data_IF_398573715203
#
_entry.id   IF_398573715203
#
_cell.length_a   1.000
_cell.length_b   1.000
_cell.length_c   1.000
_cell.angle_alpha   90.00
_cell.angle_beta   90.00
_cell.angle_gamma   90.00
#
_symmetry.space_group_name_H-M   'P 1'
#
loop_
_entity.id
_entity.type
_entity.pdbx_description
1 polymer ?
#
# COMPACT_ATOMS: atom_id res chain seq x y z
N UNK A 1 -4.66 4.99 10.92
CA UNK A 1 -4.55 3.57 11.96
C UNK A 1 -3.18 3.97 12.87
N UNK A 2 -3.70 3.83 14.32
CA UNK A 2 -2.58 3.59 15.02
C UNK A 2 -2.30 2.00 14.93
N UNK A 3 -0.49 1.71 15.25
CA UNK A 3 -0.15 0.34 15.34
C UNK A 3 -0.50 -0.41 16.00
N UNK A 4 -0.70 -1.57 16.17
CA UNK A 4 -1.37 -2.95 17.28
C UNK A 4 -0.62 -2.71 18.65
N UNK A 5 0.81 -3.07 18.10
CA UNK A 5 1.99 -3.23 19.08
C UNK A 5 2.97 -2.27 18.80
N UNK A 6 3.85 -1.83 20.16
CA UNK A 6 5.19 -1.27 20.05
C UNK A 6 6.55 -2.51 20.81
N UNK A 7 7.20 -2.03 20.44
CA UNK A 7 8.22 -2.53 21.02
C UNK A 7 8.74 -1.06 22.17
N UNK A 8 8.51 -1.64 23.57
CA UNK A 8 8.97 -0.72 24.72
C UNK A 8 10.45 -1.12 24.48
N UNK A 9 11.20 -0.11 24.51
CA UNK A 9 12.82 -0.73 24.48
C UNK A 9 13.80 -0.40 25.96
N UNK A 10 12.86 0.41 27.09
CA UNK A 10 13.29 0.27 28.48
C UNK A 10 12.67 -1.31 29.11
N UNK A 11 11.78 -1.28 29.11
CA UNK A 11 11.43 -2.97 29.58
C UNK A 11 11.72 -4.31 28.18
N UNK A 12 12.16 -3.65 27.63
CA UNK A 12 12.77 -4.82 26.29
C UNK A 12 11.29 -6.05 25.87
N UNK A 13 10.26 -5.11 25.70
CA UNK A 13 9.43 -6.57 25.41
C UNK A 13 7.94 -5.59 24.68
N UNK A 14 8.03 -6.38 23.72
CA UNK A 14 6.41 -5.75 22.86
C UNK A 14 4.73 -5.69 23.67
N UNK A 15 4.51 -4.66 23.27
CA UNK A 15 3.60 -4.05 24.33
C UNK A 15 2.45 -3.56 23.31
N UNK A 16 0.93 -3.46 23.79
CA UNK A 16 0.05 -2.69 23.14
C UNK A 16 0.38 -1.73 22.31
N UNK A 17 -0.36 -1.28 21.60
CA UNK A 17 -0.03 0.47 21.28
C UNK A 17 -0.42 1.33 22.30
N UNK A 18 -1.70 1.16 22.85
CA UNK A 18 -2.39 2.15 23.86
C UNK A 18 -1.86 2.14 25.37
N UNK A 19 -0.56 1.34 25.41
CA UNK A 19 0.40 1.49 26.75
C UNK A 19 1.48 2.80 26.38
N UNK A 20 1.31 2.83 25.23
CA UNK A 20 2.49 4.11 25.20
C UNK A 20 2.58 4.91 25.13
N UNK A 21 2.95 5.90 25.57
CA UNK A 21 2.90 7.01 26.23
C UNK A 21 2.91 8.36 25.41
N UNK A 22 4.40 8.11 24.32
CA UNK A 22 4.82 8.70 23.13
C UNK A 22 4.31 7.80 21.97
N UNK A 23 5.04 8.26 20.79
CA UNK A 23 4.73 8.03 19.59
C UNK A 23 5.87 7.25 18.97
N UNK A 24 5.70 5.94 18.35
CA UNK A 24 7.07 4.74 18.42
C UNK A 24 7.78 5.61 17.43
N UNK A 25 9.35 5.37 17.49
CA UNK A 25 10.29 5.69 16.43
C UNK A 25 10.38 4.79 15.68
N UNK A 26 10.11 4.58 14.28
CA UNK A 26 9.87 3.60 13.05
C UNK A 26 11.70 2.84 13.16
N UNK A 27 11.66 2.02 12.87
CA UNK A 27 12.51 1.12 12.46
C UNK A 27 12.49 0.56 10.93
N UNK A 28 13.35 1.01 10.50
CA UNK A 28 13.60 0.63 8.94
C UNK A 28 14.44 -0.39 8.16
N UNK A 29 14.19 -1.31 7.32
CA UNK A 29 15.56 -1.72 6.84
C UNK A 29 15.68 -2.32 5.70
N UNK A 30 16.95 -2.73 5.14
CA UNK A 30 16.76 -3.59 3.91
C UNK A 30 16.78 -4.98 3.93
N UNK A 31 16.67 -5.48 3.70
CA UNK A 31 15.91 -7.00 3.60
C UNK A 31 17.10 -7.93 3.34
N UNK A 32 17.35 -9.07 3.94
CA UNK A 32 18.23 -9.93 3.44
C UNK A 32 17.34 -11.20 2.82
N UNK A 33 18.88 -12.30 1.82
CA UNK A 33 18.02 -13.28 1.75
C UNK A 33 17.72 -14.33 2.71
N UNK A 34 17.17 -14.92 2.79
CA UNK A 34 16.91 -16.46 3.50
C UNK A 34 17.78 -16.71 3.71
N UNK A 35 19.21 -17.21 3.25
CA UNK A 35 20.38 -18.01 3.14
C UNK A 35 21.04 -17.31 4.46
N UNK A 36 21.27 -16.00 4.29
CA UNK A 36 21.91 -15.22 5.49
C UNK A 36 20.56 -14.23 6.47
N UNK A 37 19.60 -14.84 6.71
CA UNK A 37 18.82 -14.55 8.08
C UNK A 37 18.33 -16.19 8.64
N UNK A 38 18.17 -15.45 9.97
CA UNK A 38 17.82 -16.67 10.90
C UNK A 38 16.91 -16.57 11.93
N UNK A 39 15.58 -17.27 11.65
CA UNK A 39 14.73 -17.32 12.95
C UNK A 39 14.79 -17.14 14.79
N UNK A 40 14.92 -15.90 15.35
CA UNK A 40 15.29 -16.20 16.43
C UNK A 40 13.95 -16.54 17.45
N UNK A 41 14.05 -17.28 18.59
CA UNK A 41 12.90 -17.23 19.61
C UNK A 41 13.30 -16.52 20.36
N UNK A 42 12.73 -15.35 21.10
CA UNK A 42 12.28 -14.33 21.85
C UNK A 42 11.85 -13.73 23.55
N UNK A 43 11.40 -13.91 24.24
CA UNK A 43 11.16 -12.92 25.33
C UNK A 43 10.39 -11.99 25.07
N UNK A 44 11.17 -11.00 23.88
CA UNK A 44 10.73 -9.79 23.37
C UNK A 44 9.34 -9.77 23.43
N UNK A 45 8.65 -10.62 22.64
CA UNK A 45 7.31 -10.70 22.14
C UNK A 45 6.40 -11.91 22.37
N UNK A 46 6.99 -12.49 23.80
CA UNK A 46 6.48 -13.44 24.67
C UNK A 46 6.65 -14.81 23.84
N UNK A 47 7.43 -15.26 22.90
CA UNK A 47 7.82 -16.77 22.66
C UNK A 47 6.75 -16.96 21.33
N UNK A 48 6.14 -15.74 21.15
CA UNK A 48 4.47 -15.92 20.38
C UNK A 48 4.95 -16.08 18.65
N UNK A 49 5.79 -15.63 18.22
CA UNK A 49 6.24 -16.03 16.87
C UNK A 49 7.93 -16.05 16.87
N UNK A 50 8.03 -16.41 15.89
CA UNK A 50 9.42 -16.35 15.68
C UNK A 50 10.44 -14.64 14.93
N UNK A 51 11.32 -14.63 15.17
CA UNK A 51 11.81 -12.94 14.77
C UNK A 51 12.83 -13.33 13.71
N UNK A 52 12.37 -12.82 12.28
CA UNK A 52 13.89 -12.53 11.27
C UNK A 52 14.59 -12.04 11.44
N UNK A 53 15.74 -12.51 11.50
CA UNK A 53 17.03 -11.27 11.84
C UNK A 53 18.10 -11.74 10.82
N UNK A 54 19.02 -10.60 10.84
CA UNK A 54 20.21 -11.04 9.91
C UNK A 54 20.90 -12.27 10.59
N UNK A 55 21.88 -13.19 10.36
CA UNK A 55 22.74 -13.91 10.97
C UNK A 55 23.73 -13.39 12.21
N UNK A 56 24.53 -12.38 11.45
CA UNK A 56 25.33 -11.49 12.24
C UNK A 56 24.45 -10.16 13.19
N UNK A 57 22.84 -10.51 12.97
CA UNK A 57 22.54 -8.95 14.31
C UNK A 57 22.33 -9.19 15.12
N UNK A 58 21.77 -8.84 16.18
CA UNK A 58 21.61 -8.91 17.57
C UNK A 58 20.66 -7.70 18.26
N UNK A 59 19.77 -7.99 18.43
CA UNK A 59 18.15 -6.81 18.61
C UNK A 59 18.83 -6.81 19.78
N UNK A 60 19.52 -7.05 20.75
CA UNK A 60 19.97 -6.15 21.73
C UNK A 60 21.13 -4.80 21.85
N UNK A 61 21.46 -5.08 20.69
CA UNK A 61 22.76 -3.93 19.97
C UNK A 61 21.79 -3.01 19.48
N UNK A 62 20.73 -3.33 18.66
CA UNK A 62 19.61 -2.42 17.91
C UNK A 62 18.88 -1.83 18.94
N UNK A 63 18.29 -2.43 20.10
CA UNK A 63 18.01 -1.42 20.87
C UNK A 63 18.54 -0.76 21.86
N UNK A 64 20.11 -1.22 22.72
CA UNK A 64 21.02 0.08 22.49
C UNK A 64 21.20 1.14 21.92
N UNK A 65 21.11 0.83 20.10
CA UNK A 65 21.64 1.78 19.26
C UNK A 65 20.17 3.14 19.43
N UNK A 66 19.20 2.33 19.56
CA UNK A 66 17.65 3.04 19.74
C UNK A 66 17.97 3.93 21.02
N UNK A 67 17.74 3.62 21.88
CA UNK A 67 17.84 4.00 23.39
C UNK A 67 19.39 5.09 23.48
N UNK A 68 20.12 5.03 22.66
CA UNK A 68 21.20 6.23 22.50
C UNK A 68 20.89 7.69 21.71
N UNK A 69 19.61 7.28 20.63
CA UNK A 69 19.45 8.10 19.94
C UNK A 69 17.82 8.98 21.07
N UNK A 70 17.17 8.07 21.86
CA UNK A 70 17.17 8.80 22.87
C UNK A 70 15.13 8.32 22.65
N UNK A 71 15.25 7.45 21.71
CA UNK A 71 13.81 6.42 21.59
C UNK A 71 13.57 6.14 22.65
N UNK A 72 12.26 5.85 22.96
CA UNK A 72 11.58 5.44 24.29
C UNK A 72 10.90 3.91 23.51
N UNK A 73 10.42 4.34 22.72
CA UNK A 73 9.23 3.14 21.88
C UNK A 73 9.52 3.36 20.48
N UNK A 74 9.85 1.83 19.97
CA UNK A 74 9.96 1.65 18.75
C UNK A 74 8.96 1.25 17.93
N UNK A 75 8.92 1.01 16.82
CA UNK A 75 8.33 -0.02 15.75
C UNK A 75 8.89 -0.75 14.71
N UNK A 76 9.11 -2.16 15.01
CA UNK A 76 9.90 -2.61 14.27
C UNK A 76 8.76 -3.98 13.55
N UNK A 77 8.37 -3.77 12.43
CA UNK A 77 7.50 -4.54 11.70
C UNK A 77 7.81 -6.17 11.93
N UNK A 78 9.12 -6.30 11.95
CA UNK A 78 9.35 -8.45 12.45
C UNK A 78 8.95 -8.80 13.83
N UNK A 79 9.09 -7.24 14.85
CA UNK A 79 8.56 -7.88 16.16
C UNK A 79 7.01 -7.27 16.42
N UNK A 80 7.30 -5.84 16.09
CA UNK A 80 5.47 -5.65 15.79
C UNK A 80 4.27 -6.32 14.97
N UNK A 81 4.20 -6.91 13.87
CA UNK A 81 3.99 -7.92 13.45
C UNK A 81 4.24 -9.56 13.44
N UNK A 82 3.12 -10.66 13.95
CA UNK A 82 3.26 -11.54 14.18
C UNK A 82 3.58 -12.04 12.65
N UNK A 83 4.73 -12.92 12.83
CA UNK A 83 6.12 -13.90 11.49
C UNK A 83 5.53 -15.03 11.25
N UNK A 84 5.63 -15.65 10.36
CA UNK A 84 5.18 -17.23 9.51
C UNK A 84 6.05 -18.07 10.68
N UNK A 85 5.27 -18.47 10.48
CA UNK A 85 5.71 -20.16 11.19
C UNK A 85 5.77 -20.40 12.91
N UNK A 86 4.52 -19.36 12.95
CA UNK A 86 4.40 -18.85 14.57
C UNK A 86 3.10 -19.94 14.33
N UNK A 87 2.51 -20.47 15.96
CA UNK A 87 1.76 -21.85 16.03
C UNK A 87 -0.18 -21.38 15.69
N UNK A 88 0.14 -19.75 15.14
CA UNK A 88 -1.27 -19.57 15.02
C UNK A 88 -1.55 -18.88 13.98
N UNK A 89 -1.20 -19.31 12.90
CA UNK A 89 -0.94 -18.69 11.21
C UNK A 89 -2.76 -18.13 11.01
N UNK A 90 -3.94 -18.57 11.82
CA UNK A 90 -4.81 -18.06 11.62
C UNK A 90 -5.38 -16.42 12.40
N UNK A 91 -4.39 -16.45 13.65
CA UNK A 91 -4.27 -15.22 14.09
C UNK A 91 -3.51 -13.87 12.97
N UNK A 92 -2.35 -14.27 12.61
CA UNK A 92 -1.48 -14.07 12.08
C UNK A 92 -2.54 -13.12 10.39
N UNK A 93 -3.08 -14.10 9.89
CA UNK A 93 -4.07 -14.00 8.72
C UNK A 93 -4.82 -12.62 8.99
N UNK A 94 -5.28 -13.02 10.21
CA UNK A 94 -6.39 -12.07 10.47
C UNK A 94 -6.14 -10.49 11.03
N UNK A 95 -4.98 -10.54 11.52
CA UNK A 95 -3.63 -9.49 12.05
C UNK A 95 -3.66 -8.28 10.67
N UNK A 96 -2.61 -9.54 10.11
CA UNK A 96 -2.34 -8.81 8.50
C UNK A 96 -2.78 -8.09 7.80
N UNK A 97 -4.31 -8.69 7.92
CA UNK A 97 -5.29 -8.37 7.13
C UNK A 97 -5.87 -6.85 7.47
N UNK A 98 -5.66 -6.48 8.37
CA UNK A 98 -5.30 -4.66 9.21
C UNK A 98 -4.80 -3.91 9.15
N UNK A 99 -3.15 -4.78 9.43
CA UNK A 99 -2.50 -4.33 10.20
C UNK A 99 -1.37 -3.95 8.97
N UNK A 100 -1.24 -4.75 8.05
CA UNK A 100 -0.48 -4.57 6.44
C UNK A 100 -0.74 -3.46 5.59
N UNK A 101 -1.57 -2.90 5.27
CA UNK A 101 -2.02 -2.09 4.51
C UNK A 101 -1.70 -0.62 5.29
N UNK A 102 -1.78 -0.55 6.68
CA UNK A 102 -1.66 0.28 7.61
C UNK A 102 -0.14 0.46 7.71
N UNK A 103 0.79 -0.07 7.73
CA UNK A 103 2.16 -0.41 8.20
C UNK A 103 2.84 0.96 8.01
N UNK A 104 2.68 1.79 6.66
CA UNK A 104 3.05 3.51 6.55
C UNK A 104 2.80 4.45 7.61
N UNK A 105 1.87 4.09 8.45
CA UNK A 105 0.98 4.99 9.66
C UNK A 105 1.95 4.97 10.50
N UNK A 106 3.23 3.90 11.03
CA UNK A 106 3.81 3.70 11.83
C UNK A 106 5.18 4.86 11.87
N UNK A 107 5.07 5.14 10.53
CA UNK A 107 6.62 5.39 10.07
C UNK A 107 6.31 7.28 9.58
N UNK A 108 5.26 7.90 9.94
CA UNK A 108 4.98 9.43 9.71
C UNK A 108 5.14 10.24 10.96
N UNK A 109 4.69 10.44 11.58
CA UNK A 109 4.76 11.16 13.00
C UNK A 109 6.23 11.04 13.47
N UNK A 110 6.53 10.29 13.39
CA UNK A 110 8.01 10.65 14.40
C UNK A 110 9.38 10.17 13.93
N UNK A 111 10.82 9.72 14.38
CA UNK A 111 11.81 9.27 14.04
C UNK A 111 11.73 8.26 13.13
N UNK A 112 12.03 8.12 11.91
CA UNK A 112 12.79 6.83 11.33
C UNK A 112 14.27 6.33 11.10
N UNK A 113 14.97 5.09 11.78
CA UNK A 113 15.78 4.84 11.87
C UNK A 113 15.65 3.34 10.63
N UNK A 114 17.12 4.18 9.99
CA UNK A 114 17.07 3.60 8.04
C UNK A 114 18.33 2.73 8.63
N UNK A 115 18.42 1.52 8.45
CA UNK A 115 19.55 0.18 8.20
C UNK A 115 19.35 0.09 6.82
N UNK A 116 20.23 0.13 5.82
CA UNK A 116 20.77 0.50 4.58
C UNK A 116 21.15 -1.22 4.36
N UNK A 117 21.79 -1.51 4.86
CA UNK A 117 22.69 -3.02 4.70
C UNK A 117 21.82 -3.72 5.54
N UNK A 118 20.84 -3.83 5.89
CA UNK A 118 20.04 -4.90 7.14
C UNK A 118 19.98 -4.38 8.47
N UNK A 119 19.07 -5.05 8.97
CA UNK A 119 18.61 -4.96 10.47
C UNK A 119 20.24 -4.78 10.94
N UNK A 120 20.19 -3.91 12.15
CA UNK A 120 21.08 -4.13 13.11
C UNK A 120 22.72 -4.02 12.35
N UNK A 121 22.90 -4.11 10.79
CA UNK A 121 24.50 -4.09 10.46
C UNK A 121 25.03 -2.66 9.92
N UNK A 122 25.80 -2.28 10.38
CA UNK A 122 26.96 -1.05 10.32
C UNK A 122 26.66 -0.77 8.27
N UNK A 123 26.75 0.50 8.59
CA UNK A 123 26.87 1.18 7.06
C UNK A 123 28.12 1.06 6.49
N UNK A 124 28.23 0.33 5.02
CA UNK A 124 29.41 -0.40 4.88
C UNK A 124 29.48 0.35 3.39
N UNK A 125 30.71 0.56 2.48
CA UNK A 125 31.14 1.08 1.21
C UNK A 125 30.33 -0.50 0.38
N UNK A 126 30.17 -1.80 0.43
CA UNK A 126 29.03 -3.00 0.05
C UNK A 126 27.94 -2.34 -0.21
N UNK A 127 27.63 -1.54 0.04
CA UNK A 127 26.24 -1.21 -0.11
C UNK A 127 25.63 -1.12 -1.87
N UNK A 128 25.21 -1.57 -2.59
CA UNK A 128 24.43 -1.49 -3.72
C UNK A 128 23.37 -1.31 -3.52
N UNK A 129 23.18 0.20 -3.94
CA UNK A 129 21.86 0.87 -4.04
C UNK A 129 20.95 0.76 -4.87
N UNK A 130 21.46 -0.59 -5.93
CA UNK A 130 20.58 -0.62 -7.13
C UNK A 130 20.03 -2.53 -7.05
N UNK A 131 21.06 -3.08 -6.08
CA UNK A 131 20.03 -4.42 -6.17
C UNK A 131 18.97 -4.53 -5.81
N UNK A 132 18.09 -5.50 -6.29
CA UNK A 132 16.63 -5.80 -5.97
C UNK A 132 16.52 -6.40 -4.46
N UNK A 133 17.66 -6.68 -3.43
CA UNK A 133 17.49 -6.23 -1.83
C UNK A 133 17.92 -4.59 -1.27
N UNK A 134 18.28 -4.08 -1.83
CA UNK A 134 18.67 -2.86 -1.48
C UNK A 134 16.81 -1.88 -0.85
N UNK A 135 17.30 -1.21 0.73
CA UNK A 135 16.40 -0.83 0.73
C UNK A 135 15.47 0.01 -0.17
N UNK A 136 16.03 1.07 -0.89
CA UNK A 136 15.71 1.51 -1.91
C UNK A 136 14.92 1.23 -3.32
N UNK A 137 14.77 -0.34 -3.29
CA UNK A 137 14.11 -1.44 -4.59
C UNK A 137 12.89 -1.89 -3.31
N UNK A 138 12.81 -1.91 -2.35
CA UNK A 138 11.81 -2.63 -1.96
C UNK A 138 10.61 -1.83 -1.76
N UNK A 139 9.79 -2.95 -2.17
CA UNK A 139 7.75 -1.88 -2.10
C UNK A 139 7.59 -1.20 -0.97
N UNK A 140 7.90 -2.51 0.26
CA UNK A 140 6.98 -1.36 1.44
C UNK A 140 7.90 -0.29 1.70
N UNK A 141 8.97 -0.03 1.43
CA UNK A 141 9.99 1.44 2.07
C UNK A 141 9.40 2.17 1.37
N UNK A 142 8.63 2.62 0.13
CA UNK A 142 8.12 3.56 0.07
C UNK A 142 7.10 4.17 1.24
N UNK A 143 6.06 3.26 1.95
CA UNK A 143 6.34 3.85 2.68
C UNK A 143 6.29 4.37 4.09
N UNK A 144 7.90 3.68 3.82
CA UNK A 144 8.51 3.81 5.30
C UNK A 144 9.81 5.06 4.87
N UNK A 145 9.59 6.18 3.78
CA UNK A 145 9.95 6.78 3.89
C UNK A 145 9.49 8.71 4.16
N UNK A 146 10.17 8.57 5.55
CA UNK A 146 10.21 10.03 6.25
C UNK A 146 10.83 10.98 6.13
N UNK A 147 10.36 12.88 6.02
CA UNK A 147 11.17 13.43 6.51
C UNK A 147 12.10 13.76 7.37
N UNK A 148 11.22 13.22 8.81
CA UNK A 148 11.90 12.46 9.65
C UNK A 148 12.90 11.69 10.20
N UNK A 149 14.35 11.27 9.24
CA UNK A 149 14.77 10.28 9.57
C UNK A 149 16.78 9.99 9.50
N UNK A 150 17.20 9.46 10.15
CA UNK A 150 18.66 9.12 9.89
C UNK A 150 19.18 7.41 9.81
N UNK A 151 19.94 7.64 9.84
CA UNK A 151 21.09 6.34 9.66
C UNK A 151 21.24 5.64 10.47
N UNK A 152 20.78 4.53 10.52
CA UNK A 152 21.33 3.41 11.68
C UNK A 152 22.37 2.58 11.28
N UNK A 153 23.20 1.90 12.13
CA UNK A 153 24.30 1.16 11.78
C UNK A 153 25.78 2.32 11.13
N UNK A 154 25.70 3.55 11.56
CA UNK A 154 26.18 4.51 11.28
C UNK A 154 27.89 4.29 11.91
N UNK A 155 28.78 4.53 11.05
CA UNK A 155 30.10 3.84 11.14
C UNK A 155 31.21 5.38 11.16
N UNK A 156 30.25 6.46 10.78
CA UNK A 156 31.12 7.83 10.27
C UNK A 156 32.07 7.93 9.11
N UNK A 157 31.56 7.54 8.32
CA UNK A 157 32.24 7.46 6.74
C UNK A 157 31.46 8.89 6.64
N UNK A 158 32.25 9.90 6.48
CA UNK A 158 31.48 11.28 5.83
C UNK A 158 31.02 10.79 4.23
N UNK A 159 31.75 9.85 4.05
CA UNK A 159 31.65 10.15 2.12
C UNK A 159 30.81 9.51 1.75
N UNK A 160 30.59 7.86 2.37
CA UNK A 160 29.15 7.09 2.24
C UNK A 160 28.04 7.55 2.97
N UNK A 161 27.84 8.14 4.09
CA UNK A 161 26.72 8.84 4.53
C UNK A 161 26.60 9.93 3.76
N UNK A 162 27.27 10.64 2.92
CA UNK A 162 26.44 11.91 2.29
C UNK A 162 26.00 11.56 1.04
N UNK A 163 26.75 10.20 0.41
CA UNK A 163 26.01 9.20 -0.99
C UNK A 163 24.49 8.64 -0.16
N UNK A 164 24.59 8.33 0.30
CA UNK A 164 23.20 7.54 1.15
C UNK A 164 22.51 8.44 1.40
N UNK A 165 22.75 9.84 1.88
CA UNK A 165 22.04 10.94 1.81
C UNK A 165 20.72 11.70 0.76
N UNK A 166 22.26 11.86 0.20
CA UNK A 166 21.24 12.03 -1.24
C UNK A 166 21.11 11.06 -2.01
N UNK A 167 21.18 10.11 -2.05
CA UNK A 167 20.05 9.02 -2.64
C UNK A 167 18.80 9.35 -2.31
N UNK A 168 18.49 9.36 -0.37
CA UNK A 168 17.50 9.14 0.03
C UNK A 168 16.53 10.28 0.11
N UNK A 169 17.35 11.81 -0.50
CA UNK A 169 17.07 12.52 -1.11
C UNK A 169 16.41 12.94 -2.03
N UNK A 170 17.19 12.18 -2.67
CA UNK A 170 16.20 11.82 -4.34
C UNK A 170 15.01 11.20 -4.28
N UNK A 171 14.77 9.88 -3.04
CA UNK A 171 13.92 9.15 -3.05
C UNK A 171 12.75 9.64 -2.36
N UNK A 172 12.90 10.61 -1.17
CA UNK A 172 11.80 11.26 -0.84
C UNK A 172 11.16 12.61 -1.99
N UNK A 173 12.16 12.88 -2.43
CA UNK A 173 11.58 14.14 -3.60
C UNK A 173 10.61 13.33 -4.55
N UNK A 174 11.38 12.23 -4.77
CA UNK A 174 10.25 11.67 -5.50
C UNK A 174 8.54 11.14 -5.03
N UNK A 175 8.64 10.57 -3.72
CA UNK A 175 7.36 10.47 -2.79
C UNK A 175 6.62 11.37 -2.82
N UNK A 176 7.20 12.58 -2.47
CA UNK A 176 6.33 13.72 -2.06
C UNK A 176 6.32 14.44 -3.24
N UNK A 177 6.50 14.80 -4.33
CA UNK A 177 6.67 14.79 -5.70
C UNK A 177 5.26 14.30 -6.54
N UNK A 178 4.85 13.13 -5.92
CA UNK A 178 3.59 12.07 -6.31
C UNK A 178 2.52 12.90 -5.59
N UNK A 179 1.85 14.01 -6.11
CA UNK A 179 0.57 14.38 -5.60
C UNK A 179 -0.33 13.90 -6.36
N UNK A 180 -1.62 13.56 -6.18
CA UNK A 180 -2.45 12.90 -6.60
C UNK A 180 -2.96 12.52 -7.71
N UNK A 181 -2.45 11.37 -7.74
CA UNK A 181 -2.21 10.97 -9.13
C UNK A 181 -1.95 9.02 -9.09
N UNK A 182 -2.46 7.98 -9.37
CA UNK A 182 -2.15 6.94 -9.82
C UNK A 182 -1.04 6.52 -10.20
N UNK A 183 -1.25 6.99 -11.78
CA UNK A 183 0.26 7.01 -12.97
C UNK A 183 1.84 6.65 -12.03
N UNK A 184 2.06 7.96 -11.37
CA UNK A 184 3.22 8.28 -11.15
C UNK A 184 3.43 7.16 -9.37
N UNK A 185 2.56 6.91 -8.88
CA UNK A 185 2.85 5.69 -7.97
C UNK A 185 3.25 4.59 -8.19
N UNK A 186 2.51 4.20 -9.57
CA UNK A 186 2.27 3.02 -10.38
C UNK A 186 4.17 2.68 -10.97
N UNK A 187 4.46 4.44 -11.39
CA UNK A 187 5.90 4.32 -11.94
C UNK A 187 6.54 3.95 -10.86
N UNK A 188 6.69 4.73 -9.60
CA UNK A 188 7.22 4.32 -8.89
C UNK A 188 7.85 2.66 -7.75
N UNK A 189 6.94 2.31 -8.44
CA UNK A 189 6.59 0.22 -7.52
C UNK A 189 7.01 -0.30 -9.44
N UNK A 190 7.15 -0.12 -10.41
CA UNK A 190 7.34 -0.70 -11.53
C UNK A 190 8.64 -0.54 -11.34
N UNK A 191 10.12 -0.12 -10.80
CA UNK A 191 11.07 -0.25 -10.65
C UNK A 191 11.36 -1.15 -9.02
N UNK A 192 10.07 -1.41 -8.76
CA UNK A 192 10.49 -2.15 -7.46
C UNK A 192 10.45 -3.85 -7.43
N UNK A 193 10.60 -4.26 -6.11
CA UNK A 193 10.75 -5.70 -5.83
C UNK A 193 9.68 -5.85 -5.17
N UNK A 194 9.03 -6.96 -5.05
CA UNK A 194 7.99 -7.50 -3.47
C UNK A 194 8.68 -9.07 -3.89
N UNK A 195 7.90 -9.63 -2.96
CA UNK A 195 7.72 -11.27 -2.79
C UNK A 195 6.61 -11.49 -3.95
N UNK A 196 5.45 -11.09 -3.67
CA UNK A 196 4.34 -11.11 -3.83
C UNK A 196 4.12 -10.12 -4.87
N UNK A 197 3.11 -9.78 -5.89
CA UNK A 197 2.29 -8.88 -6.46
C UNK A 197 1.34 -8.14 -5.72
N UNK A 198 0.46 -9.06 -4.66
CA UNK A 198 -0.78 -8.23 -4.20
C UNK A 198 0.69 -7.23 -3.19
N UNK A 199 1.75 -7.55 -2.34
CA UNK A 199 2.36 -6.50 -1.78
C UNK A 199 2.07 -4.88 -2.51
N UNK A 200 2.56 -5.06 -3.90
CA UNK A 200 2.71 -3.65 -4.66
C UNK A 200 1.17 -3.02 -4.27
N UNK A 201 0.36 -3.70 -4.68
CA UNK A 201 -1.14 -3.29 -4.48
C UNK A 201 -1.48 -2.91 -2.89
N UNK A 202 -1.13 -3.69 -1.95
CA UNK A 202 -1.12 -3.43 -0.92
C UNK A 202 -0.20 -2.09 -0.17
N UNK A 203 0.97 -1.76 -0.56
CA UNK A 203 2.09 -0.98 -0.34
C UNK A 203 1.24 0.58 -1.24
N UNK A 204 0.56 0.19 -2.41
CA UNK A 204 -0.38 1.40 -3.10
C UNK A 204 -1.75 1.58 -2.18
N UNK A 205 -2.06 0.88 -1.44
CA UNK A 205 -3.73 1.13 -0.96
C UNK A 205 -3.57 2.61 0.45
N UNK A 206 -1.70 2.35 0.76
CA UNK A 206 -1.42 3.61 1.88
C UNK A 206 -1.98 4.71 1.48
N UNK A 207 -1.07 5.14 0.01
CA UNK A 207 -1.01 5.93 -1.03
C UNK A 207 -2.33 6.60 -1.47
N UNK A 208 -3.32 5.53 -2.35
CA UNK A 208 -4.20 5.79 -2.70
C UNK A 208 -6.04 5.62 -2.09
N UNK A 209 -5.97 4.94 -1.32
CA UNK A 209 -7.30 4.88 -0.22
C UNK A 209 -7.81 6.36 0.18
N UNK A 210 -9.36 6.71 -0.16
CA UNK A 210 -9.89 7.47 0.01
C UNK A 210 -10.31 7.77 2.01
N UNK A 211 -9.80 8.24 2.83
CA UNK A 211 -10.00 8.29 3.97
C UNK A 211 -11.99 8.50 4.47
N UNK A 212 -12.23 8.51 3.40
CA UNK A 212 -13.69 9.18 3.83
C UNK A 212 -14.32 7.59 2.96
N UNK A 213 -13.83 6.68 2.70
CA UNK A 213 -14.35 5.30 2.36
C UNK A 213 -14.17 4.08 3.67
N UNK A 214 -14.52 3.64 4.05
CA UNK A 214 -14.46 2.72 5.09
C UNK A 214 -13.82 1.48 3.90
N UNK A 215 -13.45 0.65 4.35
CA UNK A 215 -12.88 -0.42 3.42
C UNK A 215 -13.44 -1.60 3.82
N UNK A 216 -14.03 -2.02 4.77
CA UNK A 216 -14.55 -3.29 5.26
C UNK A 216 -15.89 -2.63 6.31
N UNK A 217 -16.87 -3.60 6.18
CA UNK A 217 -17.88 -3.64 7.66
C UNK A 217 -17.02 -5.40 7.69
N UNK A 218 -17.06 -5.83 8.87
CA UNK A 218 -16.21 -6.77 9.34
C UNK A 218 -17.19 -8.58 8.94
N UNK A 219 -17.69 -8.74 8.04
CA UNK A 219 -17.81 -9.82 7.35
C UNK A 219 -17.56 -10.06 6.09
N UNK A 220 -16.39 -10.08 5.74
CA UNK A 220 -15.67 -11.04 4.09
C UNK A 220 -16.31 -12.86 4.35
N UNK A 221 -16.84 -12.99 3.50
CA UNK A 221 -17.04 -14.37 3.19
C UNK A 221 -16.14 -15.19 2.73
N UNK A 222 -16.07 -16.36 3.72
CA UNK A 222 -15.22 -17.77 3.57
C UNK A 222 -15.32 -17.92 1.90
N UNK A 223 -14.24 -18.09 1.27
CA UNK A 223 -13.93 -18.77 -0.31
C UNK A 223 -14.38 -20.23 -0.16
N UNK A 224 -15.41 -20.11 -0.78
CA UNK A 224 -16.64 -21.74 -0.82
C UNK A 224 -15.42 -22.67 -0.39
N UNK A 225 -16.29 -23.61 0.63
CA UNK A 225 -16.03 -25.30 0.47
C UNK A 225 -17.49 -25.50 0.58
N UNK A 226 -18.17 -26.28 0.22
CA UNK A 226 -19.44 -27.34 0.20
C UNK A 226 -18.59 -27.98 1.26
N UNK A 227 -19.02 -28.04 2.60
CA UNK A 227 -19.37 -29.06 3.81
C UNK A 227 -19.80 -29.01 4.91
N UNK A 228 -20.79 -29.94 5.27
CA UNK A 228 -20.96 -30.12 6.37
C UNK A 228 -21.08 -28.86 7.78
N UNK A 229 -22.21 -28.80 8.66
CA UNK A 229 -22.31 -27.99 10.01
C UNK A 229 -22.14 -29.35 10.62
N UNK A 230 -21.50 -28.68 11.83
CA UNK A 230 -21.95 -29.72 13.18
C UNK A 230 -21.62 -28.47 14.25
N UNK A 231 -22.88 -28.69 14.51
CA UNK A 231 -22.94 -27.15 16.08
C UNK A 231 -21.70 -27.15 16.80
N UNK A 232 -22.07 -25.89 17.08
CA UNK A 232 -21.29 -25.68 18.26
C UNK A 232 -21.89 -25.22 19.55
N UNK A 233 -20.95 -26.13 20.94
CA UNK A 233 -21.97 -25.77 21.94
C UNK A 233 -21.46 -24.44 22.72
N UNK A 234 -22.52 -24.12 23.86
CA UNK A 234 -22.69 -22.91 24.00
C UNK A 234 -21.75 -22.31 25.56
N UNK A 235 -20.40 -23.21 25.29
CA UNK A 235 -19.59 -22.42 26.71
C UNK A 235 -18.33 -22.35 26.32
N UNK A 236 -17.83 -21.37 25.87
CA UNK A 236 -16.77 -20.70 25.99
C UNK A 236 -16.47 -19.76 26.38
N UNK A 237 -16.00 -19.36 27.73
CA UNK A 237 -16.10 -17.93 28.50
C UNK A 237 -14.79 -17.54 27.87
N UNK A 238 -14.89 -16.27 26.39
CA UNK A 238 -13.74 -15.77 25.96
C UNK A 238 -14.24 -13.88 26.15
N UNK A 239 -14.02 -13.72 26.95
CA UNK A 239 -14.40 -12.09 27.55
C UNK A 239 -13.99 -11.44 26.10
N UNK A 240 -14.70 -11.15 25.33
CA UNK A 240 -14.56 -9.97 23.98
C UNK A 240 -14.88 -8.53 25.11
N UNK A 241 -14.32 -8.25 25.33
CA UNK A 241 -14.77 -6.36 25.35
C UNK A 241 -15.38 -6.05 24.30
N UNK A 242 -16.42 -6.13 23.91
CA UNK A 242 -17.16 -5.06 23.10
C UNK A 242 -16.73 -3.46 23.27
N UNK A 243 -15.83 -3.39 22.72
CA UNK A 243 -15.03 -1.60 22.09
C UNK A 243 -16.39 -1.40 21.11
N UNK A 244 -17.68 -0.90 21.23
CA UNK A 244 -18.36 -0.75 19.92
C UNK A 244 -18.24 0.47 19.20
N UNK A 245 -17.09 0.65 18.89
CA UNK A 245 -16.42 1.62 17.73
C UNK A 245 -16.45 0.60 16.47
N UNK A 246 -16.82 0.76 15.21
CA UNK A 246 -16.36 0.16 14.15
C UNK A 246 -14.94 0.79 14.04
N UNK A 247 -14.00 -0.45 14.17
CA UNK A 247 -12.63 0.60 13.34
C UNK A 247 -12.64 0.73 11.69
N UNK A 248 -13.17 1.53 11.49
CA UNK A 248 -13.55 1.91 9.99
C UNK A 248 -11.87 1.98 9.33
N UNK A 249 -11.61 0.67 8.97
CA UNK A 249 -10.23 0.38 8.27
C UNK A 249 -10.46 1.16 7.11
N UNK A 250 -9.26 2.31 6.19
CA UNK A 250 -9.75 2.84 5.41
C UNK A 250 -9.04 1.91 4.06
N UNK A 251 -7.71 1.64 4.39
CA UNK A 251 -7.37 0.71 3.11
C UNK A 251 -7.97 -1.03 3.23
N UNK A 252 -7.90 -1.52 1.79
CA UNK A 252 -8.46 -2.71 1.58
C UNK A 252 -7.78 -3.94 2.61
N UNK A 253 -8.35 -4.79 3.05
CA UNK A 253 -8.03 -5.85 3.48
C UNK A 253 -6.47 -6.26 2.82
N UNK A 254 -5.58 -6.68 3.29
CA UNK A 254 -4.80 -7.48 2.85
C UNK A 254 -4.76 -9.04 3.08
N UNK A 255 -4.10 -9.70 1.93
CA UNK A 255 -4.61 -11.55 2.01
C UNK A 255 -3.62 -12.15 1.04
N UNK A 256 -2.54 -13.01 1.55
CA UNK A 256 -1.97 -13.27 0.74
C UNK A 256 -2.11 -14.15 -0.15
N UNK A 257 -3.05 -14.71 0.01
CA UNK A 257 -3.91 -15.64 -1.29
C UNK A 257 -4.38 -14.76 -1.85
N UNK A 258 -4.54 -13.86 -2.28
CA UNK A 258 -6.03 -13.01 -2.79
C UNK A 258 -4.67 -12.56 -4.13
N UNK A 259 -5.53 -12.74 -5.46
CA UNK A 259 -4.53 -12.22 -6.56
C UNK A 259 -4.33 -11.20 -6.56
N UNK A 260 -3.04 -10.24 -7.11
CA UNK A 260 -2.78 -8.77 -7.51
C UNK A 260 -3.95 -8.39 -7.82
N UNK A 261 -4.71 -8.76 -9.40
CA UNK A 261 -5.73 -8.60 -9.88
C UNK A 261 -7.03 -8.40 -8.86
N UNK A 262 -7.84 -8.92 -7.80
CA UNK A 262 -8.24 -9.13 -7.44
C UNK A 262 -8.74 -8.03 -5.90
N UNK A 263 -6.99 -8.13 -5.33
CA UNK A 263 -6.70 -6.35 -4.48
C UNK A 263 -6.69 -5.71 -5.25
N UNK A 264 -6.02 -5.04 -6.29
CA UNK A 264 -6.14 -3.97 -7.13
C UNK A 264 -8.07 -3.41 -7.45
N UNK A 265 -8.71 -4.87 -7.60
CA UNK A 265 -10.21 -4.43 -8.21
C UNK A 265 -10.84 -3.83 -6.61
N UNK A 266 -10.48 -4.10 -5.36
CA UNK A 266 -10.66 -3.72 -4.42
C UNK A 266 -10.22 -2.38 -4.07
N UNK A 267 -9.03 -1.82 -4.03
CA UNK A 267 -8.43 -1.09 -4.40
C UNK A 267 -8.95 0.11 -5.15
N UNK A 268 -9.56 0.13 -6.02
CA UNK A 268 -10.33 0.70 -7.36
C UNK A 268 -11.62 1.12 -6.70
N UNK A 269 -12.15 0.21 -5.69
CA UNK A 269 -13.25 0.95 -5.29
C UNK A 269 -13.43 1.53 -4.23
N UNK A 270 -12.37 1.82 -3.63
CA UNK A 270 -12.30 2.99 -2.15
C UNK A 270 -11.23 3.99 -2.51
N UNK A 271 -10.52 3.95 -3.88
CA UNK A 271 -9.69 5.16 -4.10
C UNK A 271 -10.24 5.90 -4.44
N UNK A 272 -9.38 7.61 -3.85
CA UNK A 272 -10.45 8.41 -4.53
C UNK A 272 -11.16 8.87 -5.64
N UNK A 273 -12.23 9.55 -6.19
CA UNK A 273 -12.60 9.93 -6.86
C UNK A 273 -11.91 10.64 -8.14
N UNK A 274 -10.91 11.55 -7.86
CA UNK A 274 -9.50 11.77 -8.68
C UNK A 274 -8.95 10.79 -9.33
N UNK A 275 -8.53 9.85 -8.72
CA UNK A 275 -7.56 8.21 -8.73
C UNK A 275 -8.15 7.82 -10.03
N UNK A 276 -9.55 7.28 -9.45
CA UNK A 276 -10.23 7.21 -10.67
C UNK A 276 -10.64 7.59 -11.81
N UNK A 277 -10.44 9.15 -11.96
CA UNK A 277 -11.19 9.73 -12.73
C UNK A 277 -9.56 9.33 -14.28
N UNK A 278 -8.67 9.94 -13.10
CA UNK A 278 -7.11 9.46 -13.89
C UNK A 278 -7.04 8.03 -14.68
N UNK A 279 -7.57 7.24 -14.08
CA UNK A 279 -7.93 5.96 -15.02
C UNK A 279 -8.60 6.30 -16.17
N UNK A 280 -9.72 6.39 -15.88
CA UNK A 280 -10.79 6.72 -16.89
C UNK A 280 -10.55 7.65 -18.23
N UNK A 281 -9.39 8.69 -17.92
CA UNK A 281 -9.49 9.65 -19.34
C UNK A 281 -8.37 9.30 -19.44
N UNK A 282 -7.12 8.94 -18.54
CA UNK A 282 -5.43 8.75 -19.59
C UNK A 282 -5.34 7.35 -19.91
N UNK A 283 -5.87 6.35 -19.66
CA UNK A 283 -5.59 4.95 -19.98
C UNK A 283 -6.46 4.60 -21.03
N UNK A 284 -6.14 4.26 -22.12
CA UNK A 284 -6.48 4.08 -23.36
C UNK A 284 -7.23 2.94 -24.04
N UNK A 285 -6.32 1.83 -23.48
CA UNK A 285 -6.84 -0.08 -23.77
C UNK A 285 -8.03 -0.24 -22.68
N UNK A 286 -8.63 -1.05 -23.30
CA UNK A 286 -10.25 -1.25 -22.49
C UNK A 286 -9.14 -2.37 -21.80
N UNK A 287 -9.72 -2.20 -20.40
CA UNK A 287 -9.40 -3.07 -19.12
C UNK A 287 -10.04 -4.83 -19.40
N UNK A 288 -10.20 -5.49 -18.10
CA UNK A 288 -10.72 -6.58 -17.91
C UNK A 288 -12.15 -6.60 -18.70
N UNK A 289 -13.12 -7.56 -19.08
CA UNK A 289 -14.26 -7.99 -19.00
C UNK A 289 -15.09 -7.29 -18.00
N UNK A 290 -15.92 -6.46 -17.79
CA UNK A 290 -16.93 -5.87 -16.50
C UNK A 290 -16.08 -4.66 -15.99
N UNK A 291 -14.96 -4.49 -16.30
CA UNK A 291 -13.90 -3.04 -16.03
C UNK A 291 -14.16 -2.50 -17.25
N UNK A 292 -13.73 -3.00 -18.06
CA UNK A 292 -13.42 -2.33 -19.69
C UNK A 292 -12.83 -0.68 -19.00
N UNK A 293 -13.41 0.12 -18.62
CA UNK A 293 -13.14 1.42 -18.18
C UNK A 293 -11.37 2.06 -17.83
N UNK A 294 -11.19 1.04 -16.87
CA UNK A 294 -10.31 1.22 -16.24
C UNK A 294 -8.93 -0.03 -16.70
N UNK A 295 -7.53 0.34 -16.57
CA UNK A 295 -6.64 -0.83 -16.85
C UNK A 295 -6.85 -2.16 -15.77
N UNK A 296 -6.59 -3.07 -16.22
CA UNK A 296 -5.97 -4.42 -15.10
C UNK A 296 -4.91 -4.26 -14.50
N UNK A 297 -4.40 -4.76 -13.48
CA UNK A 297 -3.16 -4.40 -12.44
C UNK A 297 -2.11 -4.52 -13.31
N UNK A 298 -1.75 -5.37 -14.51
CA UNK A 298 -0.97 -6.23 -15.38
C UNK A 298 -0.87 -4.46 -16.47
N UNK A 299 -1.94 -4.17 -16.61
CA UNK A 299 -2.11 -2.96 -17.62
C UNK A 299 -1.23 -1.71 -17.18
N UNK A 300 -1.78 -1.80 -15.69
CA UNK A 300 -1.54 -0.51 -15.00
C UNK A 300 0.25 -0.27 -14.13
N UNK A 301 0.54 -1.32 -13.96
CA UNK A 301 2.16 -1.78 -14.26
C UNK A 301 3.14 -1.39 -15.10
N UNK A 302 2.21 -1.82 -16.59
CA UNK A 302 3.06 -1.37 -17.65
C UNK A 302 2.22 -0.20 -18.61
N UNK A 303 1.96 0.81 -17.51
CA UNK A 303 1.27 1.78 -18.24
C UNK A 303 2.50 3.21 -18.57
N UNK A 304 2.81 3.48 -19.38
CA UNK A 304 3.04 4.32 -20.20
C UNK A 304 3.25 5.74 -19.96
N UNK A 305 4.24 6.51 -19.30
CA UNK A 305 3.53 7.78 -18.76
C UNK A 305 3.34 8.89 -19.60
N UNK A 306 3.80 8.41 -21.13
CA UNK A 306 4.02 9.60 -21.66
C UNK A 306 2.38 10.54 -22.28
N UNK A 307 1.27 10.22 -21.85
CA UNK A 307 -0.24 10.65 -21.90
C UNK A 307 -0.58 11.38 -20.77
N UNK A 308 0.36 12.09 -20.49
CA UNK A 308 -0.07 13.24 -19.75
C UNK A 308 -0.08 14.96 -19.77
N UNK A 309 -2.00 14.22 -19.45
CA UNK A 309 -2.45 15.98 -19.53
C UNK A 309 -2.57 16.10 -18.30
N UNK A 310 -2.12 17.10 -17.14
CA UNK A 310 -2.69 17.50 -16.36
C UNK A 310 -3.74 18.52 -16.10
N UNK A 311 -4.59 18.61 -16.78
CA UNK A 311 -5.64 19.53 -17.04
C UNK A 311 -7.27 18.73 -17.05
N UNK A 312 -7.60 17.71 -16.36
CA UNK A 312 -9.00 17.47 -16.04
C UNK A 312 -9.34 17.20 -14.31
N UNK A 313 -10.19 18.45 -14.26
CA UNK A 313 -10.31 18.43 -12.86
C UNK A 313 -12.06 17.39 -12.64
N UNK A 314 -11.81 16.21 -12.72
CA UNK A 314 -13.50 15.14 -13.02
C UNK A 314 -12.96 14.53 -11.95
N UNK A 315 -14.51 13.85 -11.55
CA UNK A 315 -14.59 13.21 -10.32
C UNK A 315 -15.51 11.69 -11.04
N UNK A 316 -14.79 10.65 -11.11
CA UNK A 316 -15.88 8.98 -11.21
C UNK A 316 -15.73 8.64 -9.28
N UNK A 317 -17.17 8.55 -9.45
CA UNK A 317 -17.77 8.49 -8.20
C UNK A 317 -18.12 6.85 -8.32
N UNK A 318 -18.23 6.10 -6.82
CA UNK A 318 -18.50 4.70 -6.77
C UNK A 318 -19.40 4.63 -6.03
N UNK A 319 -20.76 4.09 -6.12
CA UNK A 319 -21.89 3.54 -5.12
C UNK A 319 -21.50 2.19 -4.48
N UNK A 320 -20.96 2.62 -3.50
CA UNK A 320 -20.76 0.41 -2.73
C UNK A 320 -21.76 0.12 -2.89
N UNK A 321 -23.41 0.68 -2.90
CA UNK A 321 -24.65 -0.26 -2.62
C UNK A 321 -24.46 -1.29 -4.04
N UNK A 322 -24.62 -0.14 -5.02
CA UNK A 322 -24.78 -1.04 -6.48
C UNK A 322 -23.74 -1.78 -6.79
N UNK A 323 -22.75 -1.08 -6.37
CA UNK A 323 -21.30 -1.37 -7.51
C UNK A 323 -20.79 -0.94 -8.61
N UNK A 324 -21.77 0.02 -8.91
CA UNK A 324 -21.81 1.34 -10.27
C UNK A 324 -21.14 2.47 -9.74
N UNK A 325 -20.36 2.68 -10.89
CA UNK A 325 -19.16 3.62 -11.35
C UNK A 325 -20.34 4.62 -12.00
N UNK A 326 -20.32 5.91 -12.05
CA UNK A 326 -20.46 7.34 -12.42
C UNK A 326 -19.61 8.41 -13.04
N UNK A 327 -20.10 8.88 -13.50
CA UNK A 327 -19.21 10.22 -14.11
C UNK A 327 -20.21 11.46 -14.51
N UNK A 328 -20.33 12.69 -13.81
CA UNK A 328 -20.77 13.80 -14.31
C UNK A 328 -19.77 15.11 -14.83
N UNK A 329 -20.19 15.10 -16.67
CA UNK A 329 -19.14 15.92 -16.73
C UNK A 329 -19.66 16.28 -18.52
N UNK A 330 -19.22 16.73 -19.41
CA UNK A 330 -19.11 17.09 -20.63
C UNK A 330 -18.96 15.60 -21.22
N UNK A 331 -19.90 14.92 -22.33
CA UNK A 331 -19.92 14.32 -22.98
C UNK A 331 -19.87 14.95 -24.42
N UNK A 332 -18.24 14.49 -25.34
CA UNK A 332 -18.90 14.89 -26.83
C UNK A 332 -19.35 13.46 -27.04
N UNK A 333 -20.45 13.88 -27.87
CA UNK A 333 -21.32 13.17 -28.65
C UNK A 333 -21.00 13.07 -30.34
N UNK A 334 -20.27 13.49 -30.87
CA UNK A 334 -19.73 13.56 -31.69
C UNK A 334 -18.31 14.76 -31.58
N UNK A 335 -17.49 14.10 -32.38
CA UNK A 335 -16.17 15.11 -32.45
C UNK A 335 -15.93 14.31 -34.12
N UNK A 336 -15.51 15.63 -34.68
CA UNK A 336 -15.16 15.77 -36.16
C UNK A 336 -13.29 15.69 -36.01
N UNK A 337 -13.05 14.71 -36.45
CA UNK A 337 -11.40 14.67 -36.53
C UNK A 337 -10.85 15.15 -37.62
N UNK A 338 -10.24 15.94 -38.01
CA UNK A 338 -9.72 16.83 -39.30
C UNK A 338 -7.46 16.64 -39.29
N UNK A 339 -7.41 15.95 -39.79
CA UNK A 339 -5.60 15.87 -40.21
C UNK A 339 -5.42 14.68 -39.48
N UNK A 340 -5.57 13.36 -38.59
CA UNK A 340 -5.25 12.13 -38.88
C UNK A 340 -5.28 11.62 -39.83
N UNK A 341 -4.24 12.11 -41.01
CA UNK A 341 -4.69 11.49 -42.30
C UNK A 341 -3.69 10.36 -42.43
N UNK A 342 -4.60 9.21 -42.92
CA UNK A 342 -4.30 8.22 -43.77
C UNK A 342 -4.71 8.45 -44.71
N UNK A 343 -4.51 8.31 -45.88
CA UNK A 343 -4.94 9.16 -47.06
C UNK A 343 -6.30 8.41 -48.03
N UNK A 344 -7.17 9.01 -47.51
CA UNK A 344 -8.30 9.17 -48.44
C UNK A 344 -9.52 10.36 -48.30
N UNK A 345 -10.02 11.01 -49.25
CA UNK A 345 -10.97 12.43 -48.93
C UNK A 345 -12.26 12.20 -48.92
N UNK A 346 -12.35 12.66 -47.82
CA UNK A 346 -13.92 14.26 -47.79
C UNK A 346 -14.18 14.13 -46.49
N UNK A 347 -14.33 15.61 -46.67
CA UNK A 347 -15.09 16.44 -45.54
C UNK A 347 -16.99 16.16 -45.26
N UNK A 348 -17.23 16.11 -44.14
CA UNK A 348 -18.62 16.02 -43.92
C UNK A 348 -19.00 17.15 -42.96
N UNK A 349 -19.51 18.11 -43.15
CA UNK A 349 -20.02 19.37 -41.92
C UNK A 349 -20.58 18.49 -40.98
N UNK A 350 -20.77 18.98 -39.43
CA UNK A 350 -21.65 18.91 -38.76
C UNK A 350 -21.43 19.70 -37.53
N UNK A 351 -22.85 20.81 -37.38
CA UNK A 351 -23.12 21.77 -36.38
C UNK A 351 -23.34 20.92 -35.11
N UNK A 352 -23.05 21.63 -34.27
CA UNK A 352 -22.76 22.32 -32.54
C UNK A 352 -24.23 22.12 -31.48
N UNK A 353 -24.28 21.14 -30.42
CA UNK A 353 -24.68 21.56 -29.22
C UNK A 353 -24.03 20.71 -28.12
N UNK A 354 -23.95 21.88 -26.89
CA UNK A 354 -23.27 21.30 -25.73
C UNK A 354 -24.83 21.06 -24.66
N UNK A 355 -24.31 19.80 -24.08
CA UNK A 355 -25.56 19.73 -22.99
C UNK A 355 -24.91 18.99 -21.99
N UNK A 356 -25.20 19.56 -19.90
CA UNK A 356 -24.48 18.65 -19.06
C UNK A 356 -25.62 16.96 -19.15
N UNK A 357 -24.32 16.04 -18.68
CA UNK A 357 -25.31 14.79 -18.89
C UNK A 357 -24.26 13.97 -17.35
N UNK A 358 -25.09 12.89 -16.81
CA UNK A 358 -25.14 12.28 -16.04
C UNK A 358 -24.59 10.69 -16.53
N UNK A 359 -23.78 9.99 -16.34
CA UNK A 359 -23.55 8.92 -17.25
C UNK A 359 -22.91 7.89 -16.05
N UNK A 360 -23.86 6.66 -16.13
CA UNK A 360 -23.43 5.16 -15.43
C UNK A 360 -22.13 4.74 -16.13
N UNK A 361 -21.04 4.61 -16.06
CA UNK A 361 -20.04 3.36 -16.42
C UNK A 361 -20.21 2.08 -16.13
N UNK A 362 -21.26 1.59 -17.15
CA UNK A 362 -22.12 0.02 -16.49
C UNK A 362 -21.08 -0.76 -17.32
N UNK A 363 -21.14 -1.97 -16.73
CA UNK A 363 -20.30 -3.36 -17.08
C UNK A 363 -20.82 -3.84 -18.37
N UNK A 364 -21.75 -3.86 -19.04
CA UNK A 364 -22.40 -4.20 -20.33
C UNK A 364 -21.93 -4.13 -22.00
N UNK A 365 -21.83 -4.85 -22.37
CA UNK A 365 -21.66 -5.02 -24.01
C UNK A 365 -22.02 -3.98 -24.27
N UNK A 366 -21.93 -2.45 -24.87
CA UNK A 366 -22.51 -1.69 -26.04
C UNK A 366 -22.58 -0.51 -25.12
N UNK A 367 -22.06 0.88 -26.13
CA UNK A 367 -20.99 2.10 -25.98
C UNK A 367 -21.81 2.76 -24.40
N UNK A 368 -21.26 3.59 -23.79
CA UNK A 368 -22.08 4.53 -23.16
C UNK A 368 -23.48 4.42 -23.04
N UNK A 369 -24.29 3.97 -21.85
CA UNK A 369 -25.31 3.84 -22.06
C UNK A 369 -26.22 5.08 -21.06
N UNK A 370 -26.79 6.01 -22.10
CA UNK A 370 -27.21 7.42 -22.38
C UNK A 370 -28.79 7.05 -20.93
N UNK A 371 -28.59 7.30 -19.53
CA UNK A 371 -29.89 7.58 -18.90
C UNK A 371 -30.14 8.85 -18.77
N UNK A 372 -31.81 9.16 -19.10
CA UNK A 372 -31.97 11.11 -18.87
C UNK A 372 -33.02 10.66 -17.80
N UNK A 373 -32.37 11.27 -17.00
CA UNK A 373 -32.88 11.78 -15.24
C UNK A 373 -33.44 13.24 -16.19
N UNK A 374 -34.97 13.44 -16.50
CA UNK A 374 -35.64 14.35 -16.10
C UNK A 374 -36.33 15.23 -15.58
#
# INVERSE_FOLDING_TARGET
>A
MAPRRVWDLFSNRVVPWWVARRTPWGISHAWLDGSHRKNVDTPINRHQWPVPIPKDANLNLVRIEMLNFGAEYAWLDILCLRQEGSRNESLRAREWMLDVPNIGNAYVEEKVVCYFNGLGRPLERGFDSDSDRSWFKRTWTLQETSRNWMIGGDTGDKTLNKEVRERFKLQLSSVERVAFNVVPWLWLLQDRTSEKDVDKVAALAYFLADNSIPAHNETRPTTSTTHDYTKFDPTSNDNSIRTGDPTSTIAPAYSELESAEDAWTVLVKVMTSYDRSEMLFSYHEPGPEKNAWRPSWQQAMNWDTRCFSNAFYVFVDHDMKTGTYSYYGWCIESVQVQGLATPVPAPRKVLRFFHFFYFYILSDHTGLTHHHLS
#
